data_IF_379954782058
#
_entry.id   IF_379954782058
#
_cell.length_a   1.000
_cell.length_b   1.000
_cell.length_c   1.000
_cell.angle_alpha   90.00
_cell.angle_beta   90.00
_cell.angle_gamma   90.00
#
_symmetry.space_group_name_H-M   'P 1'
#
loop_
_entity.id
_entity.type
_entity.pdbx_description
1 polymer ?
#
# COMPACT_ATOMS: atom_id res chain seq x y z
N UNK A 1 3.33 -22.47 1.57
CA UNK A 1 2.90 -21.28 0.78
C UNK A 1 1.26 -21.51 0.93
N UNK A 2 0.62 -20.03 1.20
CA UNK A 2 -0.58 -19.50 0.79
C UNK A 2 -0.58 -19.14 -0.36
N UNK A 3 -1.70 -18.85 -0.75
CA UNK A 3 -2.28 -18.63 -2.58
C UNK A 3 -1.74 -17.26 -2.70
N UNK A 4 -2.16 -16.73 -3.78
CA UNK A 4 -2.06 -15.09 -4.19
C UNK A 4 -3.55 -14.61 -3.38
N UNK A 5 -3.04 -13.42 -2.54
CA UNK A 5 -4.44 -12.51 -1.86
C UNK A 5 -4.77 -11.51 -2.70
N UNK A 6 -6.73 -11.79 -2.83
CA UNK A 6 -7.22 -11.20 -3.26
C UNK A 6 -6.97 -9.92 -2.80
N UNK A 7 -6.69 -9.23 -1.70
CA UNK A 7 -6.97 -8.13 -1.16
C UNK A 7 -5.54 -8.48 -0.04
N UNK A 8 -4.80 -7.13 0.19
CA UNK A 8 -4.07 -6.59 0.91
C UNK A 8 -4.09 -5.14 1.28
N UNK A 9 -3.67 -5.08 3.04
CA UNK A 9 -3.22 -4.28 3.87
C UNK A 9 -1.93 -3.89 3.92
N UNK A 10 -1.16 -2.65 3.19
CA UNK A 10 0.38 -2.83 2.94
C UNK A 10 0.60 -1.71 3.88
N UNK A 11 1.75 -1.66 5.04
CA UNK A 11 2.14 -0.07 5.57
C UNK A 11 3.02 0.38 4.91
N UNK A 12 2.88 2.18 4.87
CA UNK A 12 3.80 2.57 3.68
C UNK A 12 4.35 3.76 4.66
N UNK A 13 3.87 4.19 6.14
CA UNK A 13 4.60 5.15 6.71
C UNK A 13 5.41 4.70 7.89
N UNK A 14 5.98 5.18 8.58
CA UNK A 14 7.17 5.08 9.82
C UNK A 14 8.33 4.95 9.37
N UNK A 15 8.86 5.23 8.11
CA UNK A 15 10.18 4.66 7.13
C UNK A 15 11.23 5.50 7.60
N UNK A 16 11.27 6.99 7.97
CA UNK A 16 12.12 7.75 7.75
C UNK A 16 13.07 7.87 9.28
N UNK A 17 14.21 8.00 9.46
CA UNK A 17 15.33 8.49 8.25
C UNK A 17 15.48 6.69 8.57
N UNK A 18 15.97 6.36 6.96
CA UNK A 18 15.69 5.08 6.89
C UNK A 18 17.23 4.07 6.98
N UNK A 19 18.04 4.43 7.12
CA UNK A 19 19.31 3.65 8.29
C UNK A 19 18.75 3.28 9.84
N UNK A 20 17.99 3.98 10.38
CA UNK A 20 17.30 3.46 11.61
C UNK A 20 16.05 2.75 11.16
N UNK A 21 15.15 3.22 10.66
CA UNK A 21 13.93 2.38 10.29
C UNK A 21 13.55 0.91 9.44
N UNK A 22 14.86 0.93 8.56
CA UNK A 22 14.19 -0.05 7.66
C UNK A 22 14.27 -1.65 7.73
N UNK A 23 14.72 -1.83 8.94
CA UNK A 23 14.98 -3.45 9.53
C UNK A 23 13.58 -4.11 9.99
N UNK A 24 12.09 -2.67 10.69
CA UNK A 24 11.53 -2.81 11.55
C UNK A 24 9.94 -2.15 10.10
N UNK A 25 10.29 -1.17 9.17
CA UNK A 25 9.18 -0.69 8.62
C UNK A 25 9.97 -0.52 7.12
N UNK A 26 8.75 -0.47 6.07
CA UNK A 26 8.95 -0.88 4.67
C UNK A 26 8.54 0.98 4.52
N UNK A 27 9.31 1.10 3.28
CA UNK A 27 8.88 2.62 2.81
C UNK A 27 7.95 2.13 1.68
N UNK A 28 7.52 3.03 0.73
CA UNK A 28 6.57 3.06 -0.22
C UNK A 28 6.85 2.34 -1.22
N UNK A 29 8.26 2.37 -1.86
CA UNK A 29 8.55 1.69 -3.17
C UNK A 29 8.78 0.18 -2.77
N UNK A 30 9.10 -0.33 -1.26
CA UNK A 30 9.24 -1.78 -1.05
C UNK A 30 7.95 -2.34 -0.49
N UNK A 31 6.47 -1.66 0.03
CA UNK A 31 5.16 -1.92 0.04
C UNK A 31 4.74 -2.06 -1.52
N UNK A 32 5.57 -1.44 -2.64
CA UNK A 32 4.94 -1.84 -4.30
C UNK A 32 5.85 -3.18 -4.08
N UNK A 33 6.98 -3.37 -3.84
CA UNK A 33 7.72 -5.10 -4.26
C UNK A 33 6.56 -6.00 -3.47
N UNK A 34 6.13 -5.41 -2.20
CA UNK A 34 5.21 -6.76 -1.23
C UNK A 34 3.79 -6.84 -1.92
N UNK A 35 3.61 -6.07 -2.42
CA UNK A 35 2.16 -5.91 -3.45
C UNK A 35 2.43 -6.98 -4.57
N UNK A 36 3.58 -7.33 -4.96
CA UNK A 36 3.41 -7.61 -6.02
C UNK A 36 4.56 -9.49 -5.72
N UNK A 37 4.99 -9.67 -4.61
CA UNK A 37 5.43 -10.90 -3.69
C UNK A 37 4.40 -11.78 -3.14
N UNK A 38 3.77 -11.09 -2.68
CA UNK A 38 2.06 -11.72 -2.37
C UNK A 38 1.11 -11.90 -3.40
N UNK A 39 1.62 -11.33 -4.46
CA UNK A 39 0.59 -11.39 -5.79
C UNK A 39 -0.84 -11.24 -5.40
N UNK A 40 -0.74 -9.98 -4.69
CA UNK A 40 -2.06 -8.85 -4.70
C UNK A 40 -2.84 -9.22 -5.62
N UNK A 41 -4.20 -9.16 -5.82
CA UNK A 41 -4.93 -8.25 -6.64
C UNK A 41 -5.20 -7.10 -6.48
N UNK A 42 -5.72 -6.94 -5.11
CA UNK A 42 -5.61 -5.23 -5.26
C UNK A 42 -5.17 -4.58 -3.50
N UNK A 43 -4.27 -3.36 -3.40
CA UNK A 43 -4.03 -3.29 -1.96
C UNK A 43 -4.08 -1.60 -1.58
N UNK A 44 -4.34 -1.78 -0.24
CA UNK A 44 -4.34 -0.49 0.29
C UNK A 44 -3.34 -0.25 1.06
N UNK A 45 -2.72 1.20 0.96
CA UNK A 45 -1.58 1.13 1.99
C UNK A 45 -2.37 2.05 3.24
N UNK A 46 -1.76 1.40 4.66
CA UNK A 46 -2.05 1.88 5.55
C UNK A 46 -1.13 2.35 6.40
N UNK A 47 -1.17 2.15 7.98
CA UNK A 47 0.25 2.91 8.98
C UNK A 47 0.80 4.63 8.07
N UNK A 48 -0.09 5.33 7.88
CA UNK A 48 0.28 6.57 7.53
C UNK A 48 -1.25 7.84 8.07
N UNK A 49 -0.38 8.80 7.87
CA UNK A 49 -1.64 10.02 7.67
C UNK A 49 -2.05 10.37 9.50
N UNK A 50 -1.85 9.54 10.36
CA UNK A 50 -2.38 9.57 11.43
C UNK A 50 -1.71 9.68 13.07
N UNK A 51 -0.42 9.21 12.76
CA UNK A 51 0.43 9.63 13.94
C UNK A 51 2.31 9.90 13.08
N UNK A 52 2.36 11.16 13.70
CA UNK A 52 3.87 11.74 13.25
C UNK A 52 4.67 10.67 14.03
N UNK A 53 5.08 9.17 13.51
CA UNK A 53 5.95 8.27 14.72
C UNK A 53 7.35 8.38 14.28
N UNK A 54 7.64 9.30 12.99
CA UNK A 54 9.50 9.67 12.51
C UNK A 54 9.51 10.68 11.95
N UNK A 55 10.03 10.73 10.88
CA UNK A 55 11.27 11.88 10.01
C UNK A 55 10.18 12.34 8.87
N UNK A 56 9.66 11.72 8.24
CA UNK A 56 8.72 12.08 7.46
C UNK A 56 7.51 12.79 7.42
N UNK A 57 7.31 13.72 5.86
CA UNK A 57 6.18 14.47 6.09
C UNK A 57 4.78 13.48 6.55
N UNK A 58 3.63 13.76 7.16
CA UNK A 58 2.92 13.05 6.87
C UNK A 58 1.79 12.49 6.09
N UNK A 59 1.74 13.31 5.16
CA UNK A 59 0.96 13.41 4.25
C UNK A 59 1.33 12.72 2.84
N UNK A 60 3.35 12.70 2.81
CA UNK A 60 4.15 12.21 1.84
C UNK A 60 4.07 10.68 1.25
N UNK A 61 3.41 9.40 2.45
CA UNK A 61 3.67 8.19 2.31
C UNK A 61 2.19 7.49 1.11
N UNK A 62 1.95 8.36 0.92
CA UNK A 62 0.59 8.03 -0.37
C UNK A 62 0.81 8.93 -1.88
N UNK A 63 1.85 9.91 -1.99
CA UNK A 63 1.84 10.44 -3.35
C UNK A 63 2.98 9.76 -3.59
N UNK A 64 4.32 9.62 -2.55
CA UNK A 64 5.35 8.52 -2.98
C UNK A 64 4.78 7.19 -2.99
N UNK A 65 3.76 6.49 -2.45
CA UNK A 65 2.96 4.83 -2.98
C UNK A 65 2.89 5.44 -4.29
N UNK A 66 1.76 6.59 -4.99
CA UNK A 66 0.75 6.62 -6.05
C UNK A 66 2.70 6.25 -7.29
N UNK A 67 3.35 7.33 -7.05
CA UNK A 67 4.59 7.17 -7.54
C UNK A 67 5.09 6.31 -7.53
N UNK A 68 5.87 5.78 -6.70
CA UNK A 68 5.93 4.20 -6.95
C UNK A 68 5.02 3.09 -7.83
N UNK A 69 3.96 3.01 -7.56
CA UNK A 69 3.09 2.02 -8.14
C UNK A 69 3.17 2.28 -9.70
N UNK A 70 2.80 3.76 -9.87
CA UNK A 70 3.39 4.13 -11.64
C UNK A 70 4.83 4.01 -11.66
N UNK A 71 5.54 3.96 -11.30
CA UNK A 71 6.93 3.20 -11.56
C UNK A 71 6.78 1.98 -12.12
N UNK A 72 6.14 1.41 -11.80
CA UNK A 72 6.36 -0.35 -11.52
C UNK A 72 4.97 -0.62 -12.17
N UNK A 73 4.29 0.07 -12.81
CA UNK A 73 3.15 0.04 -13.80
C UNK A 73 1.69 -0.69 -13.60
N UNK A 74 1.58 0.01 -12.22
CA UNK A 74 0.55 -0.71 -11.16
C UNK A 74 -0.26 1.00 -11.43
N UNK A 75 -1.82 0.50 -11.57
CA UNK A 75 -2.44 1.95 -11.29
C UNK A 75 -3.34 1.80 -9.91
N UNK A 76 -4.19 3.07 -9.54
CA UNK A 76 -4.97 2.97 -8.62
C UNK A 76 -5.82 2.17 -8.04
N UNK A 77 -6.18 1.25 -8.97
CA UNK A 77 -7.23 0.50 -8.73
C UNK A 77 -6.28 -1.29 -8.27
N UNK A 78 -5.29 -1.22 -8.68
CA UNK A 78 -4.30 -2.12 -7.84
C UNK A 78 -3.57 -1.81 -6.61
N UNK A 79 -3.15 -0.26 -6.54
CA UNK A 79 -2.47 -0.02 -5.15
C UNK A 79 -2.56 1.38 -4.62
N UNK A 80 -3.28 2.19 -3.96
CA UNK A 80 -3.27 3.16 -3.41
C UNK A 80 -3.78 3.22 -2.05
N UNK A 81 -3.43 4.47 -1.52
CA UNK A 81 -4.37 4.98 -0.18
C UNK A 81 -5.98 4.98 -0.34
N UNK A 82 -6.25 4.95 0.75
CA UNK A 82 -7.92 5.24 1.14
C UNK A 82 -7.96 7.01 1.90
N UNK A 83 -9.12 7.67 1.92
CA UNK A 83 -9.66 8.77 2.41
C UNK A 83 -9.27 8.36 4.26
N UNK A 84 -9.23 9.15 4.81
CA UNK A 84 -9.42 8.51 6.39
C UNK A 84 -11.19 8.76 6.46
N UNK A 85 -11.65 7.44 6.97
CA UNK A 85 -13.01 7.52 6.86
C UNK A 85 -13.80 7.08 5.80
N UNK A 86 -13.16 7.12 4.79
CA UNK A 86 -13.56 6.09 3.35
C UNK A 86 -14.16 5.23 3.45
N UNK A 87 -15.32 4.39 2.91
CA UNK A 87 -15.35 3.26 2.08
C UNK A 87 -15.09 3.01 1.23
N UNK A 88 -14.72 1.93 0.73
CA UNK A 88 -14.65 1.46 -0.60
C UNK A 88 -14.75 -0.48 -0.65
N UNK A 89 -15.48 -0.39 -1.99
CA UNK A 89 -16.47 -1.91 -1.87
C UNK A 89 -15.00 -2.16 -3.32
N UNK A 90 -14.84 -3.45 -2.40
CA UNK A 90 -13.26 -4.56 -3.49
C UNK A 90 -14.37 -5.59 -4.20
N UNK A 91 -13.94 -4.84 -5.89
CA UNK A 91 -14.61 -6.16 -6.89
C UNK A 91 -13.02 -6.99 -7.16
N UNK A 92 -13.46 -8.06 -6.75
CA UNK A 92 -12.86 -9.62 -6.96
C UNK A 92 -13.35 -9.61 -8.05
N UNK A 93 -12.35 -10.63 -8.60
CA UNK A 93 -12.89 -11.27 -10.08
C UNK A 93 -14.38 -12.24 -10.19
N UNK A 94 -14.25 -12.73 -8.39
CA UNK A 94 -15.35 -13.88 -8.63
C UNK A 94 -16.79 -12.94 -8.44
N UNK A 95 -16.84 -11.65 -7.94
CA UNK A 95 -17.71 -10.92 -7.37
C UNK A 95 -18.09 -10.21 -8.77
N UNK A 96 -17.11 -10.19 -9.91
CA UNK A 96 -17.47 -9.18 -11.47
C UNK A 96 -18.38 -10.83 -12.04
N UNK A 97 -18.09 -11.98 -11.76
CA UNK A 97 -18.58 -13.16 -12.84
C UNK A 97 -20.06 -13.42 -12.08
N UNK A 98 -20.35 -13.02 -10.90
CA UNK A 98 -22.19 -12.55 -10.82
C UNK A 98 -22.77 -12.05 -10.79
N UNK A 99 -22.29 -11.12 -11.45
CA UNK A 99 -23.33 -9.92 -12.10
C UNK A 99 -23.41 -9.36 -13.68
#
# INVERSE_FOLDING_TARGET
KVGAADFSLIPVGAYAPRDFMKDQHVNPAEAVDIHRDVKSGQSVGMHWGTFQLTDEPIDEPCQLLSSEAKNKSLGPVDFTCMEIGETRTLFTPELQAKN
#
